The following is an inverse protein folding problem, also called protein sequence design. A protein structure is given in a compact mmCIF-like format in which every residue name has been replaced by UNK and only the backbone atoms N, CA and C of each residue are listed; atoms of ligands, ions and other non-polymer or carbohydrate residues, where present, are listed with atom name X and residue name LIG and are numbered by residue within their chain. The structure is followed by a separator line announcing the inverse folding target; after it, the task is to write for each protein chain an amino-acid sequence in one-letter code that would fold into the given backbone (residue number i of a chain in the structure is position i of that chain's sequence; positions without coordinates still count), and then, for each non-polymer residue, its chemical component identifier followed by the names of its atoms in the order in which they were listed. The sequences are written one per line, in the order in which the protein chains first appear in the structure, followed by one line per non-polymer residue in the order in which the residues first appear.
data_IF_870769145922
#
_entry.id   IF_870769145922
#
_cell.length_a   1.000
_cell.length_b   1.000
_cell.length_c   1.000
_cell.angle_alpha   90.00
_cell.angle_beta   90.00
_cell.angle_gamma   90.00
#
_symmetry.space_group_name_H-M   'P 1'
#
loop_
_entity.id
_entity.type
_entity.pdbx_description
1 polymer ?
#
# COMPACT_ATOMS: atom_id res chain seq x y z
N UNK A 1 22.83 47.13 37.61
CA UNK A 1 23.12 45.73 36.48
C UNK A 1 23.16 44.43 37.16
N UNK A 2 21.73 43.79 36.86
CA UNK A 2 21.94 42.58 37.32
C UNK A 2 22.28 41.21 36.85
N UNK A 3 23.23 40.76 37.81
CA UNK A 3 24.17 40.11 37.00
C UNK A 3 23.47 38.52 37.37
N UNK A 4 23.10 37.93 35.87
CA UNK A 4 22.36 36.68 35.65
C UNK A 4 22.99 35.67 35.42
N UNK A 5 23.11 34.90 36.85
CA UNK A 5 23.73 33.70 36.43
C UNK A 5 23.79 32.47 34.93
N UNK A 6 24.96 32.07 34.68
CA UNK A 6 24.63 31.58 33.40
C UNK A 6 23.84 29.92 33.89
N UNK A 7 23.03 29.59 33.31
CA UNK A 7 22.24 28.51 32.93
C UNK A 7 23.47 27.49 32.62
N UNK A 8 23.56 26.89 33.43
CA UNK A 8 24.38 25.40 33.59
C UNK A 8 23.33 24.46 33.12
N UNK A 9 23.53 24.24 31.67
CA UNK A 9 23.03 23.01 31.26
C UNK A 9 23.53 22.15 31.63
N UNK A 10 22.43 21.28 32.13
CA UNK A 10 22.92 19.74 32.69
C UNK A 10 23.51 19.03 32.00
N UNK A 11 24.86 18.17 32.08
CA UNK A 11 25.18 17.28 30.89
C UNK A 11 24.08 16.57 30.44
N UNK A 12 23.98 16.03 29.54
CA UNK A 12 22.95 15.55 28.47
C UNK A 12 23.25 14.85 28.61
N UNK A 13 22.79 13.20 29.92
CA UNK A 13 23.35 12.03 30.10
C UNK A 13 23.30 11.40 28.83
N UNK A 14 24.41 10.96 27.88
CA UNK A 14 24.60 10.19 26.79
C UNK A 14 23.71 8.91 26.80
N UNK A 15 22.90 9.18 26.50
CA UNK A 15 21.48 7.93 25.53
C UNK A 15 22.40 6.82 25.14
N UNK A 16 22.78 6.25 25.58
CA UNK A 16 23.57 5.40 24.22
C UNK A 16 22.34 5.12 23.45
N UNK A 17 22.66 5.36 21.95
CA UNK A 17 21.51 4.37 21.26
C UNK A 17 21.54 3.08 21.18
N UNK A 18 20.34 2.64 22.28
CA UNK A 18 20.16 1.15 21.99
C UNK A 18 20.56 0.53 20.39
N UNK A 19 22.16 -0.55 20.52
CA UNK A 19 22.32 -0.95 19.45
C UNK A 19 21.22 -2.03 19.13
N UNK A 20 20.61 -1.89 17.72
CA UNK A 20 19.12 -1.95 17.94
C UNK A 20 18.66 -2.99 16.76
N UNK A 21 17.87 -3.01 16.66
CA UNK A 21 16.47 -3.61 15.54
C UNK A 21 16.90 -3.46 14.27
N UNK A 22 17.87 -2.38 14.09
CA UNK A 22 18.30 -2.65 12.26
C UNK A 22 18.49 -3.60 11.42
N UNK A 23 19.39 -4.78 12.34
CA UNK A 23 18.82 -6.02 11.64
C UNK A 23 17.93 -7.20 11.05
N UNK A 24 16.81 -6.72 12.32
CA UNK A 24 15.42 -7.34 12.26
C UNK A 24 14.73 -6.80 11.43
N UNK A 25 14.96 -5.36 11.20
CA UNK A 25 13.95 -4.65 10.21
C UNK A 25 14.52 -4.90 9.11
N UNK A 26 15.86 -4.95 9.01
CA UNK A 26 16.56 -5.49 7.36
C UNK A 26 16.02 -6.77 7.05
N UNK A 27 15.70 -7.44 8.11
CA UNK A 27 15.85 -9.22 7.87
C UNK A 27 14.02 -9.60 7.35
N UNK A 28 13.33 -8.25 8.07
CA UNK A 28 11.89 -8.37 7.55
C UNK A 28 11.74 -7.47 6.34
N UNK A 29 12.25 -6.59 6.18
CA UNK A 29 12.80 -6.42 4.63
C UNK A 29 12.92 -6.89 3.34
N UNK A 30 14.02 -7.85 3.69
CA UNK A 30 15.19 -8.59 2.83
C UNK A 30 13.48 -9.84 2.58
N UNK A 31 13.08 -10.33 3.06
CA UNK A 31 12.04 -11.27 3.62
C UNK A 31 10.78 -11.45 2.71
N UNK A 32 10.57 -10.30 3.17
CA UNK A 32 9.49 -9.91 2.14
C UNK A 32 9.56 -9.54 0.65
N UNK A 33 10.51 -8.70 0.26
CA UNK A 33 11.58 -8.42 -1.25
C UNK A 33 11.64 -10.19 -1.69
N UNK A 34 12.28 -11.06 -0.96
CA UNK A 34 12.26 -11.93 -1.56
C UNK A 34 10.86 -13.14 -1.42
N UNK A 35 10.02 -12.85 -1.00
CA UNK A 35 8.93 -13.73 -0.90
C UNK A 35 8.00 -12.94 -2.29
N UNK A 36 8.01 -11.33 -2.10
CA UNK A 36 7.48 -10.92 -3.54
C UNK A 36 8.31 -11.55 -5.13
N UNK A 37 9.57 -11.39 -5.17
CA UNK A 37 10.41 -12.38 -6.11
C UNK A 37 10.18 -14.02 -6.57
N UNK A 38 9.26 -14.30 -5.44
CA UNK A 38 8.90 -15.90 -5.89
C UNK A 38 8.02 -15.46 -6.46
N UNK A 39 6.96 -15.05 -5.93
CA UNK A 39 5.55 -15.30 -6.49
C UNK A 39 5.83 -14.49 -8.37
N UNK A 40 6.46 -13.17 -8.11
CA UNK A 40 7.20 -13.40 -9.58
C UNK A 40 7.41 -14.35 -10.57
N UNK A 41 8.77 -14.81 -10.17
CA UNK A 41 9.05 -15.97 -10.94
C UNK A 41 7.85 -16.94 -10.70
N UNK A 42 7.01 -17.45 -9.83
CA UNK A 42 5.80 -18.88 -10.24
C UNK A 42 4.75 -17.97 -11.08
N UNK A 43 4.75 -16.45 -11.29
CA UNK A 43 3.75 -15.66 -12.11
C UNK A 43 4.40 -15.82 -13.46
N UNK A 44 6.00 -15.27 -13.59
CA UNK A 44 6.13 -16.06 -15.05
C UNK A 44 6.31 -17.41 -15.64
N UNK A 45 6.52 -18.40 -14.70
CA UNK A 45 6.41 -19.87 -14.75
C UNK A 45 4.98 -19.82 -15.53
N UNK A 46 3.70 -19.37 -14.50
CA UNK A 46 2.50 -19.92 -14.96
C UNK A 46 2.02 -19.14 -16.22
N UNK A 47 3.07 -18.44 -16.59
CA UNK A 47 2.69 -17.36 -18.43
C UNK A 47 3.74 -18.61 -19.13
N UNK A 48 4.55 -18.75 -19.06
CA UNK A 48 5.15 -19.54 -19.84
C UNK A 48 4.78 -20.91 -20.18
N UNK A 49 3.51 -21.34 -18.71
CA UNK A 49 2.93 -22.82 -19.36
C UNK A 49 1.81 -22.65 -19.55
N UNK A 50 1.29 -21.48 -20.07
CA UNK A 50 0.14 -21.52 -21.26
C UNK A 50 -0.72 -21.13 -19.85
N UNK A 51 -1.06 -20.67 -18.67
CA UNK A 51 -1.59 -20.99 -17.12
C UNK A 51 -3.00 -19.56 -18.01
N UNK A 52 -4.17 -20.25 -17.54
CA UNK A 52 -5.15 -18.96 -17.69
C UNK A 52 -4.73 -17.90 -16.73
N UNK A 53 -5.14 -16.48 -17.72
CA UNK A 53 -4.54 -15.46 -17.51
C UNK A 53 -4.44 -14.71 -15.91
N UNK A 54 -5.93 -15.14 -15.14
CA UNK A 54 -6.22 -14.85 -14.31
C UNK A 54 -5.21 -15.47 -12.94
N UNK A 55 -4.54 -16.35 -13.36
CA UNK A 55 -3.09 -16.76 -12.14
C UNK A 55 -1.78 -15.93 -11.88
N UNK A 56 -1.21 -16.04 -13.49
CA UNK A 56 -0.41 -15.17 -13.42
C UNK A 56 0.09 -13.65 -12.70
N UNK A 57 -2.07 -12.87 -13.28
CA UNK A 57 -2.16 -11.82 -12.49
C UNK A 57 -2.39 -11.84 -10.95
N UNK A 58 -2.71 -13.03 -10.43
CA UNK A 58 -2.92 -13.06 -9.33
C UNK A 58 -1.83 -12.93 -8.18
N UNK A 59 -0.65 -13.60 -8.90
CA UNK A 59 0.92 -13.99 -8.45
C UNK A 59 1.45 -12.93 -8.29
N UNK A 60 1.45 -11.58 -9.15
CA UNK A 60 1.61 -10.19 -9.33
C UNK A 60 1.13 -9.56 -8.53
N UNK A 61 0.05 -9.54 -8.19
CA UNK A 61 -1.02 -8.27 -7.57
C UNK A 61 -1.13 -8.42 -6.13
N UNK A 62 -1.93 -10.23 -5.84
CA UNK A 62 -2.21 -10.62 -4.71
C UNK A 62 -0.81 -10.93 -3.81
N UNK A 63 -0.11 -11.81 -4.68
CA UNK A 63 1.16 -12.35 -4.27
C UNK A 63 2.67 -11.33 -4.29
N UNK A 64 3.15 -11.04 -5.03
CA UNK A 64 4.25 -10.24 -5.34
C UNK A 64 3.65 -8.51 -4.75
N UNK A 65 3.34 -7.74 -4.74
CA UNK A 65 3.06 -6.23 -5.00
C UNK A 65 2.33 -6.47 -3.71
N UNK A 66 1.40 -7.23 -2.77
CA UNK A 66 0.96 -7.20 -1.98
C UNK A 66 1.39 -7.92 -0.57
N UNK A 67 2.71 -8.65 -1.18
CA UNK A 67 3.68 -8.90 -0.16
C UNK A 67 4.54 -7.84 0.30
N UNK A 68 5.31 -7.37 -0.71
CA UNK A 68 6.15 -6.46 -0.66
C UNK A 68 5.46 -5.26 0.22
N UNK A 69 4.07 -4.15 -0.24
CA UNK A 69 3.24 -3.82 -0.01
C UNK A 69 3.17 -3.84 2.14
N UNK A 70 2.88 -4.83 2.71
CA UNK A 70 2.63 -5.82 3.76
C UNK A 70 4.24 -5.61 4.41
N UNK A 71 5.61 -5.80 3.79
CA UNK A 71 6.96 -5.37 3.90
C UNK A 71 7.09 -4.06 4.42
N UNK A 72 6.85 -3.31 3.46
CA UNK A 72 7.51 -2.20 3.21
C UNK A 72 6.39 -0.72 4.13
N UNK A 73 5.08 -0.92 3.94
CA UNK A 73 4.20 0.29 4.46
C UNK A 73 4.01 0.52 5.53
N UNK A 74 4.12 -0.32 6.59
CA UNK A 74 4.31 -0.23 7.99
C UNK A 74 5.55 0.41 8.67
N UNK A 75 6.95 0.08 7.50
CA UNK A 75 7.94 0.52 7.56
C UNK A 75 7.86 2.40 7.40
N UNK A 76 7.64 2.61 6.27
CA UNK A 76 7.51 3.66 5.36
C UNK A 76 6.30 4.79 6.55
N UNK A 77 5.21 4.19 7.33
CA UNK A 77 4.06 4.77 7.94
C UNK A 77 5.05 5.21 9.34
N UNK A 78 5.51 4.24 9.77
CA UNK A 78 6.79 4.65 11.45
C UNK A 78 7.65 5.66 11.15
N UNK A 79 8.64 5.81 9.82
CA UNK A 79 9.61 6.36 9.89
C UNK A 79 9.17 7.65 9.09
N UNK A 80 7.71 8.06 9.08
CA UNK A 80 7.18 9.19 8.54
C UNK A 80 6.35 9.54 9.88
N UNK A 81 6.32 9.03 10.75
CA UNK A 81 5.47 9.38 11.51
C UNK A 81 6.57 10.06 12.66
N UNK A 82 8.18 9.45 12.72
CA UNK A 82 8.73 9.57 13.64
C UNK A 82 8.41 8.74 15.02
N UNK A 83 8.04 7.00 14.86
CA UNK A 83 7.50 6.65 16.35
C UNK A 83 8.34 5.32 16.00
N UNK A 84 8.28 4.71 17.18
CA UNK A 84 9.25 3.26 16.84
C UNK A 84 8.29 2.30 16.20
N UNK A 85 9.10 1.22 15.50
CA UNK A 85 8.33 0.56 14.48
C UNK A 85 7.27 -0.69 15.20
N UNK A 86 6.41 -1.03 14.87
CA UNK A 86 6.04 -1.88 15.18
C UNK A 86 6.70 -3.31 15.79
N UNK A 87 6.38 -4.07 16.65
CA UNK A 87 6.75 -5.37 17.17
C UNK A 87 7.13 -6.34 15.89
N UNK A 88 8.44 -6.61 15.74
CA UNK A 88 9.07 -7.66 14.81
C UNK A 88 8.24 -8.48 14.27
N UNK A 89 7.39 -9.56 15.42
CA UNK A 89 7.00 -10.72 14.86
C UNK A 89 5.40 -10.80 14.36
N UNK A 90 4.84 -9.24 15.04
CA UNK A 90 3.49 -8.72 14.28
C UNK A 90 3.77 -8.72 12.59
N UNK A 91 4.57 -7.64 12.81
CA UNK A 91 4.97 -7.83 11.71
C UNK A 91 5.26 -8.68 10.40
N UNK A 92 6.32 -9.40 10.96
CA UNK A 92 6.30 -11.15 10.11
C UNK A 92 5.42 -11.84 9.93
N UNK A 93 4.47 -11.73 11.23
CA UNK A 93 3.02 -12.55 11.22
C UNK A 93 1.98 -11.92 9.78
N UNK A 94 2.52 -10.14 10.11
CA UNK A 94 1.41 -9.59 8.36
C UNK A 94 2.19 -10.22 7.10
N UNK A 95 3.33 -10.33 7.39
CA UNK A 95 3.87 -10.36 6.26
C UNK A 95 3.40 -12.18 5.55
N UNK A 96 3.50 -12.84 6.64
CA UNK A 96 3.32 -14.74 6.27
C UNK A 96 2.02 -15.06 5.89
N UNK A 97 1.14 -14.08 6.79
CA UNK A 97 -0.38 -14.66 6.45
C UNK A 97 -0.63 -14.01 5.04
N UNK A 98 -0.06 -12.52 4.29
CA UNK A 98 -0.71 -12.07 3.12
C UNK A 98 0.15 -13.21 2.12
N UNK A 99 1.16 -13.85 2.08
CA UNK A 99 2.00 -14.57 1.24
C UNK A 99 1.26 -16.16 1.15
N UNK A 100 0.97 -16.64 2.64
CA UNK A 100 0.61 -17.86 2.59
C UNK A 100 -1.00 -17.81 1.58
N UNK A 101 -1.51 -16.40 2.24
CA UNK A 101 -3.01 -16.10 2.01
C UNK A 101 -2.98 -16.45 0.21
N UNK A 102 -2.60 -15.79 -0.16
CA UNK A 102 -2.02 -15.14 -1.78
C UNK A 102 -2.16 -16.61 -2.37
N UNK A 103 -1.00 -17.69 -2.06
CA UNK A 103 -0.45 -18.87 -2.10
C UNK A 103 -1.57 -19.69 -1.97
N UNK A 104 -2.51 -20.08 -1.40
CA UNK A 104 -3.58 -20.66 -1.17
C UNK A 104 -4.87 -20.20 -1.85
N UNK A 105 -4.90 -18.81 -2.11
CA UNK A 105 -5.41 -18.48 -3.07
C UNK A 105 -5.19 -19.36 -5.14
N UNK A 106 -4.19 -18.62 -4.98
CA UNK A 106 -3.35 -19.04 -5.96
C UNK A 106 -3.33 -20.87 -6.41
N UNK A 107 -3.75 -21.66 -5.33
CA UNK A 107 -4.09 -22.73 -4.92
C UNK A 107 -5.71 -23.20 -6.07
N UNK A 108 -6.05 -22.20 -6.42
CA UNK A 108 -7.39 -22.50 -7.14
C UNK A 108 -7.10 -23.19 -8.62
N UNK A 109 -5.94 -22.75 -9.50
CA UNK A 109 -5.09 -23.57 -10.26
C UNK A 109 -5.04 -24.80 -10.23
N UNK A 110 -5.29 -25.61 -9.36
CA UNK A 110 -4.90 -26.96 -9.12
C UNK A 110 -6.30 -27.87 -8.92
N UNK A 111 -6.13 -28.81 -8.69
CA UNK A 111 -7.48 -29.03 -8.27
C UNK A 111 -7.46 -29.90 -6.31
N UNK A 112 -6.79 -28.53 -5.98
CA UNK A 112 -6.87 -27.40 -4.57
C UNK A 112 -8.57 -27.88 -4.29
N UNK A 113 -8.50 -28.61 -2.94
CA UNK A 113 -10.04 -28.66 -2.14
C UNK A 113 -10.42 -26.87 -1.87
N UNK A 114 -11.61 -26.42 -2.12
CA UNK A 114 -12.48 -25.05 -1.64
C UNK A 114 -12.03 -24.23 -0.60
N UNK A 115 -12.01 -25.07 0.63
CA UNK A 115 -11.54 -25.01 1.77
C UNK A 115 -10.58 -24.01 2.04
N UNK A 116 -9.06 -24.85 1.18
CA UNK A 116 -8.10 -24.57 1.14
C UNK A 116 -8.11 -22.75 0.44
N UNK A 117 -8.50 -22.71 -0.78
CA UNK A 117 -8.93 -20.98 -1.45
C UNK A 117 -9.38 -20.29 -0.16
N UNK A 118 -10.18 -20.37 0.32
CA UNK A 118 -11.54 -19.84 1.24
C UNK A 118 -10.75 -19.58 2.39
N UNK A 119 -9.95 -20.61 3.06
CA UNK A 119 -8.80 -20.46 4.13
C UNK A 119 -7.64 -18.96 4.20
N UNK A 120 -7.27 -19.95 2.43
CA UNK A 120 -6.13 -18.64 1.78
C UNK A 120 -6.77 -17.30 1.76
N UNK A 121 -8.29 -16.79 1.21
CA UNK A 121 -8.59 -15.55 1.41
C UNK A 121 -8.51 -15.29 2.62
N UNK A 122 -9.59 -16.01 3.63
CA UNK A 122 -8.94 -15.56 5.25
C UNK A 122 -7.76 -15.27 5.73
N UNK A 123 -6.89 -15.99 5.54
CA UNK A 123 -5.47 -15.43 5.52
C UNK A 123 -4.81 -14.30 5.44
N UNK A 124 -5.27 -13.67 4.03
CA UNK A 124 -4.73 -12.61 3.26
C UNK A 124 -5.48 -11.24 3.57
N UNK A 125 -7.01 -11.38 4.02
CA UNK A 125 -7.73 -10.35 4.64
C UNK A 125 -6.93 -9.96 6.47
N UNK A 126 -6.62 -11.11 6.89
CA UNK A 126 -6.43 -11.04 8.20
C UNK A 126 -4.86 -10.49 8.06
N UNK A 127 -3.96 -10.71 7.55
CA UNK A 127 -2.33 -10.24 7.22
C UNK A 127 -2.64 -8.65 6.87
N UNK A 128 -3.59 -8.47 5.93
CA UNK A 128 -3.97 -7.06 5.73
C UNK A 128 -4.78 -6.57 6.44
N UNK A 129 -5.39 -6.74 7.27
CA UNK A 129 -6.10 -5.96 9.07
C UNK A 129 -4.65 -5.97 9.60
N UNK A 130 -3.68 -6.77 9.71
CA UNK A 130 -2.63 -6.48 10.40
C UNK A 130 -1.68 -5.48 10.00
N UNK A 131 -1.55 -5.11 9.17
CA UNK A 131 -0.80 -4.03 8.16
C UNK A 131 -2.22 -3.08 8.21
N UNK A 132 -2.92 -2.80 8.20
CA UNK A 132 -4.15 -1.98 8.53
C UNK A 132 -3.77 -1.07 9.70
N UNK A 133 -3.62 -1.88 10.65
CA UNK A 133 -3.44 -2.08 12.46
C UNK A 133 -2.23 -1.37 12.23
N UNK A 134 -1.36 -1.45 12.34
CA UNK A 134 -0.32 -1.22 12.38
C UNK A 134 0.24 0.49 11.56
N UNK A 135 -0.04 0.17 10.55
CA UNK A 135 -0.27 1.59 9.71
C UNK A 135 -1.46 2.66 10.52
N UNK A 136 -1.91 2.43 10.95
CA UNK A 136 -3.33 2.72 11.87
C UNK A 136 -2.01 3.48 12.80
N UNK A 137 -2.16 2.72 13.90
CA UNK A 137 -1.45 2.84 14.70
C UNK A 137 0.26 4.53 14.46
N UNK A 138 0.68 4.33 13.49
CA UNK A 138 1.54 5.39 13.21
C UNK A 138 0.52 6.30 12.57
N UNK A 139 -0.80 6.16 12.08
CA UNK A 139 -1.04 7.73 11.74
C UNK A 139 -1.96 7.92 13.02
N UNK A 140 -2.46 7.40 13.63
CA UNK A 140 -2.82 7.86 15.27
C UNK A 140 -1.43 9.19 16.11
N UNK A 141 -0.08 8.11 15.97
CA UNK A 141 0.99 8.73 16.49
C UNK A 141 1.57 10.09 15.61
N UNK A 142 0.95 10.62 14.94
CA UNK A 142 0.76 11.97 14.08
C UNK A 142 1.26 12.01 12.74
N UNK A 143 1.51 10.43 12.12
CA UNK A 143 1.53 10.69 10.42
C UNK A 143 0.31 11.68 10.10
N UNK A 144 -0.75 11.39 10.15
CA UNK A 144 -1.99 11.99 10.06
C UNK A 144 -1.76 13.34 9.97
N UNK A 145 -1.91 13.98 11.16
CA UNK A 145 -1.17 15.18 11.49
C UNK A 145 0.19 16.37 10.54
N UNK A 146 0.98 15.06 10.31
CA UNK A 146 2.15 15.87 9.32
C UNK A 146 2.01 15.59 8.02
N UNK A 147 1.24 14.49 7.33
CA UNK A 147 1.02 13.96 6.34
C UNK A 147 -0.37 13.89 5.82
N UNK A 148 -1.36 14.54 5.91
CA UNK A 148 -2.76 13.93 6.32
C UNK A 148 -2.96 13.51 4.67
N UNK A 149 -2.52 13.76 3.53
CA UNK A 149 -2.96 13.10 1.96
C UNK A 149 -2.26 11.51 1.86
N UNK A 150 -1.26 11.61 2.51
CA UNK A 150 -0.25 10.18 2.48
C UNK A 150 -0.89 9.04 3.25
N UNK A 151 -1.63 9.83 4.63
CA UNK A 151 -2.49 9.30 5.58
C UNK A 151 -3.30 8.37 4.57
N UNK A 152 -4.33 9.64 3.94
CA UNK A 152 -5.68 9.49 3.27
C UNK A 152 -5.28 7.86 2.47
N UNK A 153 -4.54 8.56 1.48
CA UNK A 153 -4.19 7.31 0.50
C UNK A 153 -3.42 5.82 1.42
N UNK A 154 -3.07 5.59 2.21
CA UNK A 154 -2.63 4.68 2.87
C UNK A 154 -3.98 4.01 3.83
N UNK A 155 -5.02 4.57 4.16
CA UNK A 155 -5.87 4.23 4.66
C UNK A 155 -6.74 3.62 3.69
N UNK A 156 -7.14 4.52 2.87
CA UNK A 156 -8.32 4.29 1.55
C UNK A 156 -7.61 3.20 0.87
N UNK A 157 -6.52 2.69 0.50
CA UNK A 157 -5.89 1.86 -0.19
C UNK A 157 -6.30 0.23 0.64
N UNK A 158 -6.01 0.32 1.76
CA UNK A 158 -6.02 -0.68 2.53
C UNK A 158 -7.70 -0.86 2.79
N UNK A 159 -8.70 -0.19 3.14
CA UNK A 159 -9.86 -0.22 2.68
C UNK A 159 -10.06 -0.53 1.89
N UNK A 160 -9.59 -0.76 0.24
CA UNK A 160 -10.48 -0.76 -0.87
C UNK A 160 -9.83 -2.18 -1.37
N UNK A 161 -8.67 -2.66 -0.74
CA UNK A 161 -8.42 -4.23 -0.80
C UNK A 161 -9.17 -4.63 0.09
N UNK A 162 -9.11 -4.44 1.27
CA UNK A 162 -9.81 -5.29 2.16
C UNK A 162 -11.74 -5.75 1.95
N UNK A 163 -12.04 -4.39 0.83
CA UNK A 163 -13.21 -4.93 0.37
C UNK A 163 -13.34 -5.46 -0.61
N UNK A 164 -12.15 -5.33 -1.63
CA UNK A 164 -11.88 -5.91 -2.78
C UNK A 164 -11.68 -7.54 -2.48
N UNK A 165 -11.03 -7.82 -1.54
CA UNK A 165 -10.45 -9.43 -0.95
C UNK A 165 -11.82 -9.96 -0.27
N UNK A 166 -12.59 -9.15 0.35
CA UNK A 166 -13.48 -9.95 0.97
C UNK A 166 -14.61 -10.34 0.07
N UNK A 167 -14.90 -9.65 -1.06
CA UNK A 167 -15.74 -9.80 -2.45
C UNK A 167 -15.42 -11.18 -3.00
N UNK A 168 -14.14 -11.46 -3.48
CA UNK A 168 -13.45 -12.60 -4.13
C UNK A 168 -13.31 -13.59 -2.95
N UNK A 169 -13.28 -13.80 -1.58
CA UNK A 169 -12.87 -14.59 -0.52
C UNK A 169 -14.76 -15.12 -0.50
N UNK A 170 -15.70 -14.49 -0.41
CA UNK A 170 -17.01 -15.07 -0.19
C UNK A 170 -17.69 -15.67 -1.36
N UNK A 171 -16.78 -15.38 -2.54
CA UNK A 171 -17.35 -15.88 -4.21
C UNK A 171 -16.36 -17.22 -4.36
N UNK A 172 -15.12 -17.70 -3.23
CA UNK A 172 -15.02 -18.84 -3.47
C UNK A 172 -14.87 -20.02 -2.41
N UNK A 173 -15.78 -19.14 -1.28
CA UNK A 173 -16.67 -19.76 0.05
C UNK A 173 -17.96 -20.44 -0.35
N UNK A 174 -18.09 -19.61 -2.17
CA UNK A 174 -19.80 -20.41 -2.56
C UNK A 174 -21.03 -19.40 -1.74
N UNK A 175 -20.27 -18.25 -1.46
CA UNK A 175 -21.78 -17.59 -1.12
C UNK A 175 -22.76 -17.64 -2.12
N UNK A 176 -23.97 -17.50 -2.38
CA UNK A 176 -24.94 -17.89 -3.62
C UNK A 176 -24.80 -16.53 -4.65
N UNK A 177 -25.55 -15.76 -3.60
CA UNK A 177 -25.39 -14.13 -3.62
C UNK A 177 -24.46 -13.35 -4.32
N UNK A 178 -23.05 -13.81 -4.16
CA UNK A 178 -22.08 -13.14 -4.70
C UNK A 178 -21.75 -13.92 -5.85
N UNK A 179 -22.00 -15.36 -5.78
CA UNK A 179 -21.73 -16.02 -7.04
C UNK A 179 -22.96 -15.70 -8.55
N UNK A 180 -23.93 -15.23 -7.81
CA UNK A 180 -24.97 -15.31 -8.75
C UNK A 180 -24.45 -13.81 -9.55
N UNK A 181 -24.05 -12.83 -8.94
CA UNK A 181 -23.73 -11.79 -8.77
C UNK A 181 -22.41 -11.42 -9.63
N UNK A 182 -21.40 -12.59 -10.12
CA UNK A 182 -20.28 -12.37 -9.76
C UNK A 182 -19.55 -11.56 -11.19
N UNK A 183 -20.69 -11.47 -12.60
CA UNK A 183 -20.19 -10.74 -13.63
C UNK A 183 -19.96 -9.50 -13.51
N UNK A 184 -20.78 -9.02 -12.64
CA UNK A 184 -20.64 -7.67 -11.68
C UNK A 184 -19.53 -7.17 -10.70
N UNK A 185 -19.56 -8.29 -9.56
CA UNK A 185 -18.31 -8.43 -8.69
C UNK A 185 -16.91 -8.52 -8.93
N UNK A 186 -17.13 -9.15 -10.29
CA UNK A 186 -15.49 -9.75 -10.65
C UNK A 186 -14.92 -7.93 -11.26
N UNK A 187 -15.31 -7.26 -12.03
CA UNK A 187 -14.56 -6.12 -12.08
C UNK A 187 -14.20 -4.97 -10.88
N UNK A 188 -15.39 -5.10 -9.88
CA UNK A 188 -15.75 -4.62 -8.87
C UNK A 188 -14.44 -4.53 -7.65
N UNK A 189 -14.62 -6.18 -7.70
CA UNK A 189 -13.01 -6.44 -7.03
C UNK A 189 -11.88 -5.96 -7.76
N UNK A 190 -11.69 -6.38 -8.92
CA UNK A 190 -11.08 -5.63 -9.58
C UNK A 190 -10.34 -4.01 -9.58
N UNK A 191 -11.18 -2.93 -9.72
CA UNK A 191 -10.63 -1.68 -9.65
C UNK A 191 -10.58 -1.51 -8.11
N UNK A 192 -11.08 -2.44 -7.06
CA UNK A 192 -10.94 -1.90 -5.88
C UNK A 192 -9.56 -2.45 -5.64
N UNK A 193 -8.74 -3.32 -6.17
CA UNK A 193 -7.53 -4.33 -5.71
C UNK A 193 -6.44 -3.02 -6.88
N UNK A 194 -6.60 -3.16 -7.79
CA UNK A 194 -5.35 -2.86 -8.61
C UNK A 194 -5.70 -1.09 -8.33
N UNK A 195 -6.74 -0.13 -8.42
CA UNK A 195 -6.37 1.21 -8.53
C UNK A 195 -7.00 1.65 -6.84
N UNK A 196 -7.84 1.41 -6.19
CA UNK A 196 -7.90 1.54 -5.32
C UNK A 196 -6.80 0.86 -4.20
N UNK A 197 -6.68 0.12 -4.29
CA UNK A 197 -5.41 -0.15 -3.22
C UNK A 197 -3.93 0.43 -3.70
N UNK A 198 -3.42 -0.92 -4.75
CA UNK A 198 -2.17 -0.96 -5.18
C UNK A 198 -1.78 0.70 -5.72
N UNK A 199 -2.84 1.37 -6.41
CA UNK A 199 -2.76 2.99 -7.19
C UNK A 199 -2.57 3.91 -5.90
N UNK A 200 -3.50 3.47 -4.65
CA UNK A 200 -3.29 4.69 -3.50
C UNK A 200 -1.98 4.44 -2.97
N UNK A 201 -1.59 3.11 -2.94
CA UNK A 201 0.25 3.10 -1.97
C UNK A 201 0.96 3.17 -2.15
N UNK A 202 0.82 3.20 -3.83
CA UNK A 202 2.22 3.69 -5.20
C UNK A 202 1.69 5.02 -5.04
N UNK A 203 0.97 6.18 -4.95
CA UNK A 203 0.70 7.75 -5.49
C UNK A 203 1.22 8.07 -4.18
N UNK A 204 0.71 7.49 -2.66
CA UNK A 204 0.54 8.42 -1.31
C UNK A 204 2.42 8.01 -0.92
N UNK A 205 3.08 6.72 -1.59
CA UNK A 205 4.58 6.67 -1.42
C UNK A 205 5.31 7.57 -2.07
N UNK A 206 4.60 7.87 -3.50
CA UNK A 206 6.02 8.30 -4.70
C UNK A 206 5.61 10.37 -3.99
N UNK A 207 4.32 10.54 -3.64
CA UNK A 207 4.28 11.73 -2.79
C UNK A 207 5.35 12.02 -2.14
N UNK A 208 6.10 11.28 -0.98
CA UNK A 208 7.21 11.19 -0.24
C UNK A 208 8.52 11.22 -0.94
N UNK A 209 8.36 10.10 -1.71
CA UNK A 209 9.69 9.45 -2.19
C UNK A 209 10.25 10.08 -3.52
N UNK A 210 9.13 10.77 -4.25
CA UNK A 210 9.88 11.19 -5.34
C UNK A 210 10.47 13.13 -5.04
N UNK A 211 10.34 13.57 -3.70
CA UNK A 211 10.35 15.05 -3.59
C UNK A 211 12.19 14.93 -2.74
N UNK A 212 12.06 13.68 -2.42
CA UNK A 212 13.24 12.95 -1.45
C UNK A 212 14.42 12.47 -1.76
N UNK A 213 14.12 11.70 -3.47
CA UNK A 213 15.08 11.33 -4.10
C UNK A 213 15.60 12.51 -4.82
N UNK A 214 14.52 13.39 -5.28
CA UNK A 214 14.55 14.58 -6.30
C UNK A 214 15.99 15.20 -5.30
N UNK A 215 16.07 15.44 -4.06
CA UNK A 215 16.48 16.47 -3.07
C UNK A 215 15.62 17.66 -3.01
N UNK A 216 14.49 17.68 -3.56
CA UNK A 216 12.88 18.68 -3.27
C UNK A 216 12.85 19.01 -1.88
N UNK A 217 12.33 20.14 -1.80
CA UNK A 217 11.63 20.25 -0.35
C UNK A 217 10.06 19.35 -0.32
N UNK A 218 9.40 18.72 0.78
CA UNK A 218 8.71 17.99 1.05
C UNK A 218 7.43 18.96 0.80
N UNK A 219 6.18 19.17 0.28
CA UNK A 219 5.40 20.19 0.18
C UNK A 219 3.96 19.55 -0.35
N UNK A 220 2.98 19.81 0.59
CA UNK A 220 1.60 19.06 0.11
C UNK A 220 1.05 19.56 -1.10
N UNK A 221 1.38 20.01 -2.20
CA UNK A 221 0.79 20.50 -3.32
C UNK A 221 -0.43 20.35 -3.63
N UNK A 222 -1.33 21.51 -4.38
CA UNK A 222 -2.26 20.77 -4.63
C UNK A 222 -2.82 19.92 -5.88
N UNK A 223 -1.50 19.52 -6.63
CA UNK A 223 -1.92 18.55 -7.63
C UNK A 223 -2.07 17.55 -6.86
N UNK A 224 -0.67 16.72 -5.99
CA UNK A 224 -0.69 15.86 -5.29
C UNK A 224 -2.31 15.53 -4.20
N UNK A 225 -2.74 16.04 -3.97
CA UNK A 225 -4.35 16.48 -3.35
C UNK A 225 -5.01 15.84 -4.32
N UNK A 226 -5.01 16.86 -5.56
CA UNK A 226 -5.83 16.10 -6.66
C UNK A 226 -6.21 14.97 -6.97
N UNK A 227 -4.68 14.31 -7.15
CA UNK A 227 -4.15 12.91 -7.61
C UNK A 227 -5.23 12.12 -6.24
N UNK A 228 -4.44 12.20 -5.01
CA UNK A 228 -4.90 11.13 -3.80
C UNK A 228 -6.32 11.35 -4.09
N UNK A 229 -7.38 12.83 -4.35
CA UNK A 229 -8.51 12.71 -4.05
C UNK A 229 -9.56 11.66 -5.21
N UNK A 230 -8.81 11.83 -6.29
CA UNK A 230 -8.97 10.90 -7.74
C UNK A 230 -9.25 9.47 -7.19
N UNK A 231 -7.58 9.36 -6.87
CA UNK A 231 -7.80 7.53 -6.29
C UNK A 231 -8.59 7.35 -5.28
N UNK A 232 -9.06 8.10 -4.42
CA UNK A 232 -9.46 7.55 -3.21
C UNK A 232 -11.09 7.84 -3.43
N UNK A 233 -12.04 8.89 -4.36
CA UNK A 233 -13.26 8.79 -4.57
C UNK A 233 -13.44 7.87 -5.75
N UNK A 234 -12.58 7.71 -6.90
CA UNK A 234 -12.62 7.08 -7.63
C UNK A 234 -12.81 5.44 -8.23
N UNK A 235 -12.06 4.54 -7.86
CA UNK A 235 -12.01 3.17 -7.57
C UNK A 235 -13.21 3.13 -6.76
N UNK A 236 -13.97 3.39 -5.81
CA UNK A 236 -14.86 2.96 -4.88
C UNK A 236 -15.87 3.16 -5.72
N UNK A 237 -16.09 4.85 -6.42
CA UNK A 237 -17.58 5.04 -7.26
C UNK A 237 -17.40 4.21 -8.67
N UNK A 238 -16.87 3.74 -9.22
CA UNK A 238 -16.63 2.93 -9.83
C UNK A 238 -17.00 1.26 -9.09
N UNK A 239 -16.78 0.69 -8.37
CA UNK A 239 -17.25 -0.12 -8.06
C UNK A 239 -18.65 -0.59 -7.57
N UNK A 240 -18.92 0.62 -7.01
CA UNK A 240 -20.30 0.82 -6.59
C UNK A 240 -20.99 1.04 -7.70
N UNK A 241 -20.24 2.12 -8.89
CA UNK A 241 -21.52 1.56 -10.02
C UNK A 241 -21.74 0.07 -10.94
N UNK A 242 -20.71 -0.63 -10.67
CA UNK A 242 -20.81 -1.42 -11.43
C UNK A 242 -21.26 -2.75 -10.91
N UNK A 243 -21.62 -2.69 -9.41
CA UNK A 243 -22.33 -3.74 -8.15
C UNK A 243 -23.69 -3.10 -8.68
N UNK A 244 -24.07 -2.12 -8.88
CA UNK A 244 -25.41 -1.45 -9.20
C UNK A 244 -25.88 -1.66 -10.78
N UNK A 245 -25.07 -2.18 -11.68
CA UNK A 245 -25.35 -2.22 -13.00
C UNK A 245 -26.32 -3.43 -13.12
N UNK A 246 -27.60 -3.64 -13.82
CA UNK A 246 -27.62 -1.95 -14.99
C UNK A 246 -28.69 -0.87 -14.70
N UNK A 247 -28.67 -0.51 -13.49
CA UNK A 247 -29.09 0.46 -13.01
C UNK A 247 -28.80 1.64 -13.71
N UNK A 248 -29.48 3.17 -13.90
CA UNK A 248 -28.89 3.94 -14.65
C UNK A 248 -28.56 4.83 -13.69
N UNK A 249 -28.44 4.66 -12.59
CA UNK A 249 -27.86 5.29 -11.30
C UNK A 249 -26.02 4.39 -11.03
N UNK A 250 -25.83 3.28 -11.28
CA UNK A 250 -24.93 2.44 -11.59
C UNK A 250 -24.10 2.96 -12.87
N UNK A 251 -24.44 3.33 -13.78
CA UNK A 251 -24.23 4.38 -14.86
C UNK A 251 -23.20 5.37 -14.26
N UNK A 252 -24.29 5.83 -14.03
CA UNK A 252 -23.79 7.17 -13.66
C UNK A 252 -22.41 7.19 -12.60
N UNK A 253 -22.71 6.47 -11.55
CA UNK A 253 -21.40 6.37 -10.33
C UNK A 253 -20.31 5.65 -11.18
N UNK A 254 -20.36 5.06 -11.95
CA UNK A 254 -18.99 4.30 -12.55
C UNK A 254 -18.37 5.40 -13.88
N UNK A 255 -19.25 5.84 -14.22
CA UNK A 255 -18.24 7.93 -15.22
C UNK A 255 -18.01 8.44 -14.13
N UNK A 256 -18.71 8.73 -12.85
CA UNK A 256 -18.03 9.66 -11.90
C UNK A 256 -17.08 9.17 -11.85
N UNK A 257 -16.85 7.58 -11.32
CA UNK A 257 -15.20 7.21 -10.79
C UNK A 257 -14.60 7.03 -11.70
N UNK A 258 -15.02 6.88 -13.19
CA UNK A 258 -13.65 7.06 -13.92
C UNK A 258 -13.19 8.02 -14.09
N UNK A 259 -14.55 9.66 -14.35
CA UNK A 259 -13.54 10.74 -14.37
C UNK A 259 -12.34 11.20 -12.93
N UNK A 260 -13.11 10.84 -12.15
CA UNK A 260 -11.96 11.13 -10.82
C UNK A 260 -10.98 10.16 -10.82
N UNK A 261 -10.96 9.31 -11.00
CA UNK A 261 -9.70 8.62 -11.31
C UNK A 261 -8.56 8.84 -12.15
N UNK A 262 -9.30 9.15 -13.21
CA UNK A 262 -7.96 9.88 -14.47
C UNK A 262 -7.95 11.20 -14.17
N UNK A 263 -8.09 12.07 -12.89
CA UNK A 263 -7.75 13.14 -12.63
C UNK A 263 -6.12 12.84 -11.64
N UNK A 264 -5.96 11.38 -11.29
CA UNK A 264 -5.08 11.17 -10.85
C UNK A 264 -3.61 10.94 -11.49
N UNK A 265 -3.82 10.94 -12.73
CA UNK A 265 -2.44 10.94 -13.54
C UNK A 265 -2.02 12.44 -13.89
N UNK A 266 -2.63 13.15 -14.28
CA UNK A 266 -2.22 14.30 -14.67
C UNK A 266 -1.99 15.21 -13.45
N UNK A 267 -2.48 15.15 -11.85
CA UNK A 267 -2.16 15.17 -10.38
C UNK A 267 -0.79 14.64 -10.68
N UNK A 268 -0.47 13.58 -10.66
CA UNK A 268 1.24 12.72 -10.63
C UNK A 268 2.04 13.68 -11.32
N UNK A 269 1.60 13.35 -12.97
CA UNK A 269 2.65 14.25 -13.88
C UNK A 269 3.01 15.73 -12.95
N UNK A 270 1.74 16.70 -12.43
CA UNK A 270 2.05 18.03 -12.32
C UNK A 270 2.86 17.74 -11.05
N UNK A 271 2.79 16.94 -10.07
CA UNK A 271 3.44 16.51 -8.76
C UNK A 271 5.22 16.36 -9.41
N UNK A 272 4.91 15.74 -10.05
CA UNK A 272 6.44 15.60 -10.47
C UNK A 272 7.51 16.53 -11.16
N UNK A 273 6.87 17.40 -12.24
CA UNK A 273 7.11 18.76 -12.83
C UNK A 273 7.40 19.45 -12.03
N UNK A 274 6.58 19.97 -10.67
CA UNK A 274 6.78 21.02 -9.21
C UNK A 274 8.19 20.54 -8.77
N UNK A 275 8.48 18.90 -8.67
CA UNK A 275 9.19 18.66 -8.02
C UNK A 275 10.84 19.06 -8.59
N UNK A 276 10.07 18.43 -10.07
CA UNK A 276 11.60 18.45 -10.58
C UNK A 276 12.06 20.15 -10.82
N UNK A 277 11.27 20.92 -10.96
CA UNK A 277 11.35 22.70 -10.81
C UNK A 277 12.07 23.20 -9.43
N UNK A 278 11.24 22.52 -8.32
CA UNK A 278 11.78 22.96 -7.81
C UNK A 278 12.83 22.34 -6.32
N UNK A 279 13.59 21.44 -7.43
CA UNK A 279 14.70 20.89 -7.27
C UNK A 279 16.47 21.93 -6.91
N UNK A 280 16.91 21.67 -6.04
CA UNK A 280 18.29 22.50 -5.81
C UNK A 280 19.30 22.01 -7.42
N UNK A 281 20.24 22.93 -7.69
CA UNK A 281 21.12 22.32 -8.71
C UNK A 281 21.89 21.09 -7.56
N UNK A 282 21.63 20.13 -8.49
CA UNK A 282 22.92 19.03 -8.09
C UNK A 282 23.88 18.78 -8.35
N UNK A 283 24.23 19.20 -6.96
CA UNK A 283 25.73 18.44 -6.89
C UNK A 283 26.05 17.21 -6.59
N UNK A 284 26.66 16.16 -7.81
CA UNK A 284 26.80 14.93 -7.64
C UNK A 284 27.33 14.58 -6.65
N UNK A 285 28.19 15.05 -5.35
CA UNK A 285 28.67 14.69 -4.19
C UNK A 285 27.46 14.66 -3.15
N UNK A 286 26.47 15.84 -2.86
CA UNK A 286 25.61 15.73 -2.14
C UNK A 286 24.17 14.38 -2.05
N UNK A 287 23.89 13.99 -2.74
CA UNK A 287 23.52 12.71 -3.78
C UNK A 287 23.46 11.42 -3.12
N UNK A 288 24.82 11.32 -2.88
CA UNK A 288 25.52 9.55 -2.20
C UNK A 288 25.87 9.94 -0.83
N UNK A 289 25.95 10.87 -0.06
CA UNK A 289 26.66 11.43 1.23
C UNK A 289 24.90 11.15 1.99
N UNK A 290 23.53 11.67 0.87
CA UNK A 290 22.79 11.42 2.33
C UNK A 290 22.16 10.36 2.06
N UNK A 291 22.47 9.16 1.26
CA UNK A 291 22.08 7.71 1.50
C UNK A 291 23.04 6.97 2.24
N UNK A 292 23.92 7.90 2.32
CA UNK A 292 25.46 6.44 2.97
C UNK A 292 25.08 7.17 4.64
N UNK A 293 24.77 8.03 5.03
CA UNK A 293 25.01 8.47 6.58
C UNK A 293 23.03 7.94 7.09
#
# INVERSE_FOLDING_TARGET
VTDVAPIQLAPRGTVRPRPIRRDADRRIALGSVVAAGVFVAAALLATLAGAPFWLPLHLVLAGAASTAIAGVLPFFATALAATPPADVRLRGAAIALVAAGAAGVASRALPAPAPIVTLGGVAFLGGLGLVLLITGSAIRAGLGARRPVVAAAYVAGLADVLAGAAISTLFVAGQPDVQAAWATLRPTHAWLNLLGFVGLIVTGTLLHLLPTVAGARIVDRRSGRIAVAGLVAGPPLVAAGLALAPRPAGDALARLGAVATLTAAPGMAAEAVAVVRSRGRWTTDAAWHRIGS
#
